data_IF_649590133755
#
_entry.id   IF_649590133755
#
_cell.length_a   1.000
_cell.length_b   1.000
_cell.length_c   1.000
_cell.angle_alpha   90.00
_cell.angle_beta   90.00
_cell.angle_gamma   90.00
#
_symmetry.space_group_name_H-M   'P 1'
#
loop_
_entity.id
_entity.type
_entity.pdbx_description
1 polymer ?
#
# COMPACT_ATOMS: atom_id res chain seq x y z
N UNK A 1 81.32 -54.42 -1.13
CA UNK A 1 79.47 -55.03 -1.44
C UNK A 1 78.50 -54.05 -1.15
N UNK A 2 77.98 -52.65 -1.31
CA UNK A 2 77.48 -51.75 -0.69
C UNK A 2 75.99 -51.72 -1.09
N UNK A 3 74.93 -51.41 -0.20
CA UNK A 3 73.88 -51.58 -1.12
C UNK A 3 73.06 -50.20 -0.55
N UNK A 4 72.63 -49.81 -1.86
CA UNK A 4 72.41 -48.31 -0.99
C UNK A 4 70.51 -48.57 -0.99
N UNK A 5 69.65 -48.07 0.10
CA UNK A 5 68.42 -48.11 0.36
C UNK A 5 67.72 -46.78 -0.13
N UNK A 6 67.53 -46.16 -1.06
CA UNK A 6 66.67 -45.65 -1.71
C UNK A 6 65.15 -45.50 -1.04
N UNK A 7 65.10 -44.17 0.49
CA UNK A 7 63.82 -44.39 0.52
C UNK A 7 62.73 -43.26 -0.26
N UNK A 8 61.71 -43.66 -0.78
CA UNK A 8 60.44 -42.97 -1.30
C UNK A 8 59.72 -42.51 -0.33
N UNK A 9 59.54 -40.87 -0.42
CA UNK A 9 58.90 -40.01 0.47
C UNK A 9 57.69 -39.96 -0.41
N UNK A 10 56.18 -40.54 0.10
CA UNK A 10 55.15 -40.30 -0.94
C UNK A 10 54.36 -39.09 0.36
N UNK A 11 54.45 -38.15 -0.81
CA UNK A 11 53.88 -36.83 -0.62
C UNK A 11 52.25 -37.15 -0.67
N UNK A 12 51.34 -36.86 0.15
CA UNK A 12 50.01 -37.44 -0.09
C UNK A 12 49.21 -35.80 -0.01
N UNK A 13 49.14 -34.91 -1.11
CA UNK A 13 49.08 -34.09 -1.17
C UNK A 13 47.30 -33.79 -1.14
N UNK A 14 46.50 -33.73 0.28
CA UNK A 14 44.76 -34.05 0.37
C UNK A 14 44.52 -32.76 -0.35
N UNK A 15 43.64 -32.91 -1.42
CA UNK A 15 42.98 -31.84 -2.41
C UNK A 15 41.29 -31.46 -1.25
N UNK A 16 41.84 -30.54 -0.43
CA UNK A 16 40.19 -30.15 0.47
C UNK A 16 39.64 -29.47 -0.38
N UNK A 17 38.83 -30.30 -1.54
CA UNK A 17 37.84 -29.24 -2.52
C UNK A 17 36.79 -28.74 -1.19
N UNK A 18 37.27 -27.32 -0.79
CA UNK A 18 36.07 -26.40 -0.36
C UNK A 18 34.85 -26.44 -1.83
N UNK A 19 33.90 -26.57 -1.22
CA UNK A 19 32.89 -26.59 -2.15
C UNK A 19 31.66 -25.18 -1.06
N UNK A 20 32.94 -23.80 -1.69
CA UNK A 20 31.63 -22.56 -1.54
C UNK A 20 30.25 -22.75 -1.91
N UNK A 21 29.95 -23.83 -1.68
CA UNK A 21 28.01 -23.10 -2.21
C UNK A 21 27.88 -21.90 -1.57
N UNK A 22 27.66 -21.26 -3.32
CA UNK A 22 26.76 -20.46 -3.66
C UNK A 22 25.81 -20.47 -3.20
N UNK A 23 25.63 -19.74 -2.15
CA UNK A 23 24.21 -19.48 -1.54
C UNK A 23 23.46 -18.51 -2.49
N UNK A 24 23.00 -18.56 -3.29
CA UNK A 24 21.89 -18.35 -4.54
C UNK A 24 21.27 -16.91 -3.39
N UNK A 25 21.62 -16.19 -3.12
CA UNK A 25 20.81 -15.18 -2.02
C UNK A 25 19.68 -15.13 -2.63
N UNK A 26 18.31 -15.68 -2.86
CA UNK A 26 17.31 -15.42 -2.76
C UNK A 26 16.97 -13.95 -2.15
N UNK A 27 16.58 -12.78 -3.13
CA UNK A 27 16.74 -11.56 -2.35
C UNK A 27 15.16 -11.66 -1.52
N UNK A 28 15.41 -11.53 -0.36
CA UNK A 28 14.63 -11.42 0.85
C UNK A 28 13.12 -11.17 0.50
N UNK A 29 12.18 -11.70 0.53
CA UNK A 29 10.69 -11.34 -0.28
C UNK A 29 10.62 -10.11 1.24
N UNK A 30 10.06 -8.92 0.20
CA UNK A 30 9.71 -7.57 1.01
C UNK A 30 8.82 -7.61 2.39
N UNK A 31 8.35 -6.76 2.92
CA UNK A 31 7.34 -6.93 3.99
C UNK A 31 6.61 -5.38 3.33
N UNK A 32 5.24 -5.57 3.25
CA UNK A 32 4.40 -4.75 2.39
C UNK A 32 3.30 -4.06 3.75
N UNK A 33 3.49 -2.95 3.31
CA UNK A 33 2.63 -1.78 4.47
C UNK A 33 1.68 -1.17 4.00
N UNK A 34 0.19 -1.18 3.76
CA UNK A 34 -0.44 -0.39 3.07
C UNK A 34 -1.31 0.66 3.77
N UNK A 35 -1.62 1.74 3.61
CA UNK A 35 -2.03 3.24 4.34
C UNK A 35 -2.90 3.31 3.20
N UNK A 36 -4.03 2.92 3.44
CA UNK A 36 -5.38 3.25 2.84
C UNK A 36 -6.44 4.48 3.46
N UNK A 37 -6.15 5.68 2.93
CA UNK A 37 -7.40 6.78 3.96
C UNK A 37 -9.08 6.51 3.26
N UNK A 38 -10.13 6.84 3.44
CA UNK A 38 -10.94 6.74 3.77
C UNK A 38 -11.92 7.91 2.88
N UNK A 39 -12.72 8.31 1.98
CA UNK A 39 -13.26 9.26 1.67
C UNK A 39 -12.22 10.20 1.19
N UNK A 40 -11.16 10.18 0.87
CA UNK A 40 -9.97 10.89 0.68
C UNK A 40 -10.04 11.96 -1.35
N UNK A 41 -10.43 12.82 -1.46
CA UNK A 41 -9.99 13.32 -3.06
C UNK A 41 -8.11 13.31 -3.14
N UNK A 42 -7.76 12.65 -3.59
CA UNK A 42 -6.33 13.50 -4.46
C UNK A 42 -5.84 14.40 -4.20
N UNK A 43 -6.54 15.21 -4.66
CA UNK A 43 -6.03 16.85 -5.07
C UNK A 43 -5.78 17.54 -3.87
N UNK A 44 -6.53 16.83 -2.90
CA UNK A 44 -7.26 17.51 -1.28
C UNK A 44 -5.44 16.81 -0.44
N UNK A 45 -4.55 16.27 -1.06
CA UNK A 45 -3.07 16.03 -0.35
C UNK A 45 -1.91 16.75 -1.19
N UNK A 46 -0.69 17.36 -0.07
CA UNK A 46 0.05 18.30 -0.67
C UNK A 46 0.80 18.06 -2.00
N UNK A 47 1.18 16.87 -1.79
CA UNK A 47 2.39 16.19 -2.79
C UNK A 47 1.33 16.20 -4.50
N UNK A 48 0.00 16.42 -4.63
CA UNK A 48 -0.56 16.35 -5.23
C UNK A 48 -1.64 17.78 -5.92
N UNK A 49 -0.54 18.50 -5.39
CA UNK A 49 -0.93 20.24 -5.47
C UNK A 49 -2.15 21.07 -4.41
N UNK A 50 -2.47 20.18 -3.54
CA UNK A 50 -2.76 21.16 -2.58
C UNK A 50 -1.99 22.10 -1.58
N UNK A 51 -1.99 23.41 -1.52
CA UNK A 51 -1.56 24.09 -0.72
C UNK A 51 -1.87 24.51 0.55
N UNK A 52 -2.93 24.35 1.29
CA UNK A 52 -3.71 24.76 1.89
C UNK A 52 -3.86 23.46 3.42
N UNK A 53 -3.95 22.27 2.71
CA UNK A 53 -3.97 20.73 3.88
C UNK A 53 -1.96 20.55 3.79
N UNK A 54 -2.22 20.06 5.30
CA UNK A 54 -0.91 19.79 6.16
C UNK A 54 -0.29 18.31 5.77
N UNK A 55 0.31 17.94 5.07
CA UNK A 55 0.25 16.33 4.50
C UNK A 55 1.85 15.80 4.39
N UNK A 56 2.80 16.50 5.34
CA UNK A 56 4.56 16.41 5.63
C UNK A 56 4.76 14.85 5.29
N UNK A 57 3.94 14.09 6.27
CA UNK A 57 4.43 12.54 6.01
C UNK A 57 4.15 12.08 4.69
N UNK A 58 3.17 12.35 4.18
CA UNK A 58 2.94 11.71 3.09
C UNK A 58 3.58 12.26 1.76
N UNK A 59 3.99 13.38 1.81
CA UNK A 59 4.76 14.10 0.47
C UNK A 59 6.15 13.71 0.81
N UNK A 60 6.80 13.38 2.23
CA UNK A 60 7.77 12.85 2.48
C UNK A 60 7.81 11.51 1.97
N UNK A 61 7.27 10.69 2.28
CA UNK A 61 7.13 9.20 1.65
C UNK A 61 6.78 9.05 0.14
N UNK A 62 6.26 10.36 -0.95
CA UNK A 62 6.36 10.42 -2.19
C UNK A 62 7.96 11.04 -2.28
N UNK A 63 8.45 11.29 -1.66
CA UNK A 63 9.78 12.48 -1.95
C UNK A 63 11.08 11.09 -2.03
N UNK A 64 10.59 10.29 -1.31
CA UNK A 64 11.65 8.74 -1.52
C UNK A 64 11.29 7.44 -2.49
N UNK A 65 9.35 7.87 -2.79
CA UNK A 65 9.17 7.01 -3.88
C UNK A 65 8.97 6.94 -4.99
N UNK A 66 7.46 6.40 -5.77
CA UNK A 66 7.17 6.72 -7.05
C UNK A 66 5.89 6.99 -6.52
N UNK A 67 4.73 8.81 -7.36
CA UNK A 67 3.72 8.99 -6.88
C UNK A 67 3.12 8.69 -8.28
N UNK A 68 2.22 8.19 -8.84
CA UNK A 68 1.22 7.74 -9.59
C UNK A 68 0.11 8.91 -9.54
N UNK A 69 -0.12 9.60 -10.85
CA UNK A 69 -0.96 10.87 -11.63
C UNK A 69 -2.12 10.00 -11.76
N UNK A 70 -1.77 9.27 -12.24
CA UNK A 70 -3.16 8.09 -12.99
C UNK A 70 -3.24 7.01 -12.09
N UNK A 71 -3.92 6.57 -11.14
CA UNK A 71 -4.96 5.64 -10.40
C UNK A 71 -5.93 5.94 -10.46
N UNK A 72 -6.62 4.52 -10.47
CA UNK A 72 -8.23 4.43 -10.65
C UNK A 72 -8.63 3.30 -9.28
N UNK A 73 -9.84 3.64 -9.26
CA UNK A 73 -10.75 2.88 -8.86
C UNK A 73 -12.35 2.55 -9.58
N UNK A 74 -12.89 1.83 -9.89
CA UNK A 74 -13.96 1.03 -11.00
C UNK A 74 -15.36 2.10 -10.10
N UNK A 75 -15.22 2.02 -9.25
CA UNK A 75 -16.09 3.12 -7.92
C UNK A 75 -16.14 3.66 -6.99
N UNK A 76 -17.04 4.79 -6.87
CA UNK A 76 -16.69 5.19 -5.93
C UNK A 76 -17.59 5.22 -4.47
N UNK A 77 -17.18 4.23 -3.93
CA UNK A 77 -17.70 3.34 -2.75
C UNK A 77 -16.92 2.38 -1.98
N UNK A 78 -17.20 3.01 -0.91
CA UNK A 78 -16.30 1.57 0.22
C UNK A 78 -16.08 0.67 -0.24
N UNK A 79 -17.15 -0.02 0.29
CA UNK A 79 -16.80 -1.97 0.30
C UNK A 79 -16.75 -2.35 -1.01
N UNK A 80 -17.00 -1.81 -2.57
CA UNK A 80 -16.75 -2.35 -3.64
C UNK A 80 -15.25 -2.08 -3.94
N UNK A 81 -14.73 -0.43 -3.67
CA UNK A 81 -13.47 -0.18 -4.08
C UNK A 81 -12.74 -1.29 -2.89
N UNK A 82 -13.04 -1.55 -1.78
CA UNK A 82 -11.91 -2.28 -1.01
C UNK A 82 -11.82 -3.65 -1.45
N UNK A 83 -12.87 -4.41 -1.53
CA UNK A 83 -13.14 -5.55 -2.14
C UNK A 83 -12.25 -5.98 -3.54
N UNK A 84 -12.34 -5.24 -4.60
CA UNK A 84 -12.06 -4.85 -5.52
C UNK A 84 -10.43 -4.80 -5.58
N UNK A 85 -9.92 -3.88 -4.68
CA UNK A 85 -8.43 -3.92 -4.68
C UNK A 85 -7.54 -4.91 -3.94
N UNK A 86 -8.26 -5.68 -2.94
CA UNK A 86 -8.72 -7.04 -2.15
C UNK A 86 -8.23 -8.25 -3.11
N UNK A 87 -9.16 -8.26 -4.24
CA UNK A 87 -9.13 -9.60 -5.07
C UNK A 87 -8.75 -9.23 -5.83
N UNK A 88 -8.84 -8.21 -6.86
CA UNK A 88 -8.02 -8.30 -8.32
C UNK A 88 -9.54 -8.26 -8.99
N UNK A 89 -10.76 -8.19 -8.82
CA UNK A 89 -11.68 -8.19 -9.54
C UNK A 89 -12.24 -6.74 -9.46
N UNK A 90 -12.93 -7.24 -10.67
CA UNK A 90 -14.31 -5.50 -10.45
C UNK A 90 -15.31 -6.08 -9.88
N UNK A 91 -16.19 -4.79 -9.02
CA UNK A 91 -16.98 -5.14 -8.69
C UNK A 91 -18.35 -5.89 -9.32
N UNK A 92 -18.56 -5.63 -10.33
CA UNK A 92 -19.72 -6.86 -11.24
C UNK A 92 -19.58 -7.92 -11.22
N UNK A 93 -18.04 -8.29 -11.66
CA UNK A 93 -17.35 -9.77 -11.54
C UNK A 93 -17.65 -10.43 -10.27
N UNK A 94 -16.91 -10.15 -9.42
CA UNK A 94 -16.75 -9.97 -7.63
C UNK A 94 -18.24 -10.56 -6.68
N UNK A 95 -19.06 -9.60 -8.04
CA UNK A 95 -20.14 -9.55 -6.76
C UNK A 95 -20.86 -8.42 -6.14
N UNK A 96 -19.69 -7.65 -6.06
CA UNK A 96 -19.41 -6.74 -4.61
C UNK A 96 -19.56 -5.35 -4.85
N UNK A 97 -20.71 -4.71 -5.95
CA UNK A 97 -21.03 -3.94 -6.83
C UNK A 97 -22.06 -2.60 -5.86
N UNK A 98 -22.53 -3.64 -5.44
CA UNK A 98 -23.54 -2.55 -4.43
C UNK A 98 -22.80 -1.78 -2.95
N UNK A 99 -22.78 -0.61 -2.39
CA UNK A 99 -22.34 -0.50 -1.15
C UNK A 99 -22.75 -1.57 -0.02
N UNK A 100 -22.04 -1.65 1.24
CA UNK A 100 -22.32 -2.62 1.73
C UNK A 100 -22.64 -4.49 1.28
N UNK A 101 -22.38 -4.79 -0.07
CA UNK A 101 -22.51 -5.93 -0.41
C UNK A 101 -20.92 -6.71 -0.04
N UNK A 102 -21.37 -8.35 -0.78
CA UNK A 102 -19.81 -9.24 0.13
C UNK A 102 -19.62 -9.48 -1.72
N UNK A 103 -18.38 -9.92 -1.79
CA UNK A 103 -17.86 -10.69 -3.39
C UNK A 103 -18.75 -12.50 -2.81
N UNK A 104 -18.93 -12.70 -3.61
CA UNK A 104 -19.02 -14.40 -4.17
C UNK A 104 -18.81 -14.96 -3.18
N UNK A 105 -19.07 -16.28 -2.78
CA UNK A 105 -18.83 -17.35 -2.09
C UNK A 105 -17.66 -17.80 -2.62
N UNK A 106 -16.42 -18.34 -1.84
CA UNK A 106 -15.06 -18.57 -2.45
C UNK A 106 -14.08 -17.89 -3.25
N UNK A 107 -14.68 -16.14 -3.53
CA UNK A 107 -13.89 -15.34 -4.11
C UNK A 107 -12.38 -15.81 -2.65
N UNK A 108 -11.34 -15.44 -3.76
CA UNK A 108 -9.76 -15.54 -3.11
C UNK A 108 -9.71 -14.19 -2.96
N UNK A 109 -8.45 -13.72 -1.44
CA UNK A 109 -8.31 -12.21 -1.65
C UNK A 109 -6.42 -12.31 -2.10
N UNK A 110 -6.39 -11.64 -1.59
CA UNK A 110 -4.51 -11.07 -1.63
C UNK A 110 -4.40 -12.13 -0.14
N UNK A 111 -5.27 -12.25 1.06
CA UNK A 111 -4.92 -12.62 1.74
C UNK A 111 -4.43 -14.38 1.98
N UNK A 112 -5.28 -15.22 0.75
CA UNK A 112 -5.16 -16.24 0.44
C UNK A 112 -3.57 -16.37 -0.23
N UNK A 113 -3.67 -15.48 -1.32
CA UNK A 113 -2.19 -15.56 -2.48
C UNK A 113 -1.25 -15.25 -1.41
N UNK A 114 -1.08 -14.17 -0.37
CA UNK A 114 0.09 -13.92 0.26
C UNK A 114 0.59 -14.89 1.28
N UNK A 115 -0.32 -15.01 1.93
CA UNK A 115 -0.05 -16.50 3.18
C UNK A 115 0.38 -17.58 2.20
N UNK A 116 -0.27 -18.38 1.25
CA UNK A 116 0.19 -19.33 -0.18
C UNK A 116 2.13 -18.76 -0.18
N UNK A 117 2.39 -17.70 -0.18
CA UNK A 117 3.68 -17.48 -0.19
C UNK A 117 5.06 -17.10 0.55
N UNK A 118 4.26 -17.31 2.09
CA UNK A 118 4.74 -17.55 3.49
C UNK A 118 4.72 -16.05 4.42
N UNK A 119 3.43 -15.13 3.72
CA UNK A 119 3.50 -13.46 4.50
C UNK A 119 2.29 -13.92 5.84
N UNK A 120 2.65 -13.83 6.74
CA UNK A 120 1.61 -12.91 7.60
C UNK A 120 0.98 -11.92 7.40
N UNK A 121 -0.11 -12.09 7.50
CA UNK A 121 -1.33 -10.54 6.41
C UNK A 121 -2.31 -10.32 7.53
N UNK A 122 -2.42 -9.13 8.26
CA UNK A 122 -2.96 -8.48 9.25
C UNK A 122 -3.33 -7.26 8.67
N UNK A 123 -4.44 -6.82 9.35
CA UNK A 123 -5.55 -5.70 9.55
C UNK A 123 -5.32 -4.60 10.79
N UNK A 124 -5.43 -3.81 10.37
CA UNK A 124 -5.38 -2.64 11.33
C UNK A 124 -6.24 -1.20 10.88
N UNK A 125 -7.57 -1.26 11.55
CA UNK A 125 -8.63 0.00 11.22
C UNK A 125 -10.00 -0.97 10.52
N UNK A 126 -10.31 0.26 9.88
CA UNK A 126 -11.36 -0.28 8.66
C UNK A 126 -11.54 -1.48 8.38
N UNK A 127 -12.68 -2.48 8.38
CA UNK A 127 -12.89 -3.86 7.37
C UNK A 127 -13.50 -3.12 6.35
N UNK A 128 -15.21 -2.76 5.99
CA UNK A 128 -15.94 -2.74 5.01
C UNK A 128 -15.81 -3.84 3.85
N UNK A 129 -15.94 -5.12 4.13
CA UNK A 129 -15.31 -6.34 3.16
C UNK A 129 -16.19 -8.00 3.48
N UNK A 130 -15.89 -8.47 2.88
CA UNK A 130 -16.76 -9.81 3.14
C UNK A 130 -17.24 -10.85 2.15
N UNK A 131 -17.28 -11.82 2.08
CA UNK A 131 -17.59 -12.83 3.69
C UNK A 131 -16.34 -13.03 4.46
N UNK A 132 -16.09 -13.52 5.69
CA UNK A 132 -14.61 -13.48 6.20
C UNK A 132 -13.94 -14.40 5.76
N UNK A 133 -14.16 -15.83 5.14
CA UNK A 133 -13.85 -16.81 4.44
C UNK A 133 -13.17 -16.16 2.96
N UNK A 134 -13.50 -15.23 2.74
CA UNK A 134 -13.01 -14.25 1.49
C UNK A 134 -11.83 -13.40 1.74
N UNK A 135 -12.13 -13.15 3.44
CA UNK A 135 -11.07 -11.87 3.37
C UNK A 135 -10.65 -12.60 4.61
N UNK A 136 -9.85 -13.67 4.99
CA UNK A 136 -9.12 -14.14 6.56
C UNK A 136 -7.83 -13.29 7.03
N UNK A 137 -7.65 -12.41 6.81
CA UNK A 137 -6.80 -11.23 7.58
C UNK A 137 -7.28 -11.68 8.75
N UNK A 138 -5.78 -11.74 9.69
CA UNK A 138 -5.19 -11.34 11.32
C UNK A 138 -5.77 -10.14 11.45
N UNK A 139 -6.77 -9.27 12.18
CA UNK A 139 -7.63 -8.86 12.64
C UNK A 139 -6.73 -8.56 13.90
N UNK A 140 -5.82 -7.12 13.81
CA UNK A 140 -4.96 -6.95 14.89
C UNK A 140 -5.62 -5.64 15.71
N UNK A 141 -6.14 -4.42 15.32
CA UNK A 141 -6.87 -3.91 15.91
C UNK A 141 -8.65 -3.31 14.91
N UNK A 142 -9.87 -2.99 15.91
CA UNK A 142 -11.00 -2.68 14.85
C UNK A 142 -10.46 -1.01 14.45
N UNK A 143 -9.67 -0.31 15.21
CA UNK A 143 -9.07 0.91 14.63
C UNK A 143 -7.69 1.53 13.96
N UNK A 144 -6.81 2.29 13.68
CA UNK A 144 -5.55 2.43 13.73
C UNK A 144 -5.08 2.42 15.25
N UNK A 145 -4.05 1.34 15.32
CA UNK A 145 -4.01 1.70 17.12
C UNK A 145 -1.60 0.98 16.49
N UNK A 146 -1.40 1.92 17.03
CA UNK A 146 0.47 2.27 17.06
C UNK A 146 1.20 0.79 17.63
N UNK A 147 0.18 0.68 18.48
CA UNK A 147 0.65 -0.41 19.70
C UNK A 147 0.77 -1.62 18.90
N UNK A 148 -0.69 -2.16 18.15
CA UNK A 148 -0.65 -3.10 17.47
C UNK A 148 0.01 -3.11 16.40
N UNK A 149 -0.19 -2.05 15.75
CA UNK A 149 0.47 -2.19 14.50
C UNK A 149 2.09 -3.03 14.89
N UNK A 150 3.05 -2.34 15.72
CA UNK A 150 4.23 -2.22 16.21
C UNK A 150 4.55 -3.51 16.64
N UNK A 151 3.77 -4.02 17.13
CA UNK A 151 3.91 -5.63 17.95
C UNK A 151 3.32 -6.30 16.57
N UNK A 152 2.84 -5.86 15.95
CA UNK A 152 2.56 -6.74 14.08
C UNK A 152 3.60 -6.87 13.52
N UNK A 153 4.27 -5.92 13.77
CA UNK A 153 5.70 -5.79 12.59
C UNK A 153 6.99 -5.97 13.23
N UNK A 154 7.00 -6.17 14.72
CA UNK A 154 8.21 -6.73 15.19
C UNK A 154 8.20 -7.88 15.79
N UNK A 155 6.72 -8.66 15.57
CA UNK A 155 6.65 -10.16 16.08
C UNK A 155 7.27 -10.71 15.40
N UNK A 156 8.08 -10.96 14.60
CA UNK A 156 8.71 -11.97 13.73
C UNK A 156 9.41 -11.14 12.74
N UNK A 157 10.64 -11.53 12.36
CA UNK A 157 12.08 -10.34 11.89
C UNK A 157 12.00 -11.71 10.54
N UNK A 158 11.89 -13.04 10.82
CA UNK A 158 12.13 -13.77 9.69
C UNK A 158 11.44 -14.28 8.67
N UNK A 159 9.59 -14.13 8.92
CA UNK A 159 8.83 -14.21 7.97
C UNK A 159 8.36 -12.99 7.78
N UNK A 160 8.20 -12.77 6.44
CA UNK A 160 7.63 -11.38 5.75
C UNK A 160 6.32 -10.94 6.22
N UNK A 161 5.77 -10.06 6.27
CA UNK A 161 4.65 -9.63 6.42
C UNK A 161 3.83 -8.80 5.41
N UNK A 162 2.56 -8.89 5.24
CA UNK A 162 1.47 -7.90 3.94
C UNK A 162 0.62 -7.25 5.71
N UNK A 163 0.97 -6.33 5.95
CA UNK A 163 -0.12 -5.28 6.58
C UNK A 163 -0.89 -4.09 5.82
N UNK A 164 -2.32 -4.70 6.14
CA UNK A 164 -3.03 -3.33 5.83
C UNK A 164 -3.23 -2.43 6.94
N UNK A 165 -3.12 -1.05 7.16
CA UNK A 165 -3.37 -0.43 7.99
C UNK A 165 -5.02 1.19 7.11
N UNK A 166 -5.67 0.44 7.90
CA UNK A 166 -7.22 1.35 6.58
C UNK A 166 -7.33 2.33 7.56
N UNK A 167 -7.25 3.50 7.91
CA UNK A 167 -7.76 4.58 8.34
C UNK A 167 -9.32 4.63 8.37
N UNK A 168 -10.25 5.53 9.27
CA UNK A 168 -11.49 6.34 9.05
C UNK A 168 -11.67 7.72 8.59
N UNK A 169 -10.24 7.93 8.65
CA UNK A 169 -9.99 9.25 8.10
C UNK A 169 -10.18 10.12 6.52
N UNK A 170 -10.33 10.82 5.78
CA UNK A 170 -11.10 11.42 6.29
C UNK A 170 -12.47 11.21 6.07
N UNK A 171 -13.20 10.40 6.21
CA UNK A 171 -14.85 10.12 6.07
C UNK A 171 -15.79 10.86 7.33
N UNK A 172 -16.65 11.36 6.58
CA UNK A 172 -17.31 12.22 7.47
C UNK A 172 -18.36 11.11 8.91
N UNK A 173 -18.36 11.70 9.76
CA UNK A 173 -18.71 13.29 9.92
C UNK A 173 -17.09 13.84 10.25
N UNK A 174 -16.84 14.72 9.81
CA UNK A 174 -15.18 15.26 10.17
C UNK A 174 -15.74 15.88 11.74
N UNK A 175 -15.35 14.99 12.33
CA UNK A 175 -15.29 15.71 14.05
C UNK A 175 -14.06 15.07 14.73
N UNK A 176 -12.85 15.02 14.12
CA UNK A 176 -11.63 14.79 14.73
C UNK A 176 -10.37 15.53 14.05
N UNK A 177 -8.81 15.69 14.61
CA UNK A 177 -8.29 16.53 14.23
C UNK A 177 -8.82 18.52 14.52
N UNK A 178 -7.68 18.96 14.53
CA UNK A 178 -7.44 20.06 14.89
C UNK A 178 -8.47 21.25 13.69
N UNK A 179 -8.94 21.68 13.75
CA UNK A 179 -9.93 22.27 12.52
C UNK A 179 -9.74 24.22 12.97
N UNK A 180 -9.00 24.43 13.97
CA UNK A 180 -8.17 25.89 14.24
C UNK A 180 -7.31 25.91 13.72
N UNK A 181 -6.42 25.05 13.23
CA UNK A 181 -5.31 25.01 12.42
C UNK A 181 -5.09 25.42 11.09
N UNK A 182 -6.02 26.05 10.45
CA UNK A 182 -7.21 26.26 9.15
C UNK A 182 -8.04 27.21 9.33
N UNK A 183 -7.42 28.60 8.79
CA UNK A 183 -8.26 29.99 8.35
C UNK A 183 -9.27 29.75 7.07
N UNK A 184 -10.36 29.55 7.91
CA UNK A 184 -11.44 29.03 6.70
C UNK A 184 -11.25 30.66 5.27
N UNK A 185 -11.16 31.72 5.74
CA UNK A 185 -10.94 32.75 4.73
C UNK A 185 -9.71 32.57 3.95
N UNK A 186 -8.53 31.66 4.18
CA UNK A 186 -7.29 31.61 3.80
C UNK A 186 -7.71 30.66 3.13
N UNK A 187 -8.16 29.74 2.81
CA UNK A 187 -8.50 28.35 1.53
C UNK A 187 -8.95 28.71 0.49
N UNK A 188 -8.04 28.23 -0.29
CA UNK A 188 -8.97 27.58 -1.63
C UNK A 188 -9.47 27.16 -1.89
N UNK A 189 -10.91 27.32 -2.25
CA UNK A 189 -11.89 26.60 -2.71
C UNK A 189 -12.01 26.01 -4.21
N UNK A 190 -11.43 24.23 -3.89
CA UNK A 190 -12.06 23.51 -5.30
C UNK A 190 -13.09 23.92 -6.09
N UNK A 191 -12.40 23.68 -7.53
CA UNK A 191 -13.47 25.06 -8.65
C UNK A 191 -14.73 23.70 -8.86
N UNK A 192 -14.93 22.57 -8.04
CA UNK A 192 -16.52 21.88 -8.26
C UNK A 192 -17.14 22.11 -7.28
N UNK A 193 -16.89 23.18 -6.03
CA UNK A 193 -17.64 23.65 -4.82
C UNK A 193 -17.68 24.58 -4.74
N UNK A 194 -18.79 25.19 -3.99
CA UNK A 194 -19.38 27.04 -4.24
C UNK A 194 -18.91 26.92 -2.73
N UNK A 195 -18.11 28.35 -3.49
CA UNK A 195 -17.41 29.36 -2.17
C UNK A 195 -18.53 30.00 -1.34
N UNK A 196 -19.02 29.36 -0.40
CA UNK A 196 -20.05 30.03 1.15
C UNK A 196 -19.16 29.67 2.39
N UNK A 197 -19.51 30.26 2.95
CA UNK A 197 -19.12 30.47 5.06
C UNK A 197 -19.16 29.15 5.10
N UNK A 198 -19.93 27.86 4.96
CA UNK A 198 -20.39 26.58 5.45
C UNK A 198 -19.43 26.12 4.64
N UNK A 199 -18.98 26.13 3.26
CA UNK A 199 -18.32 25.49 2.68
C UNK A 199 -17.17 25.63 2.99
N UNK A 200 -16.58 27.15 3.35
CA UNK A 200 -14.96 26.77 3.80
C UNK A 200 -14.98 26.39 5.51
N UNK A 201 -15.96 26.08 6.50
CA UNK A 201 -15.84 25.23 7.21
C UNK A 201 -16.12 24.11 7.65
N UNK A 202 -16.68 23.71 6.51
CA UNK A 202 -16.53 22.36 6.26
C UNK A 202 -15.29 21.44 5.97
N UNK A 203 -14.21 22.68 5.04
CA UNK A 203 -13.16 22.44 4.19
C UNK A 203 -12.07 22.22 5.57
N UNK A 204 -12.14 22.90 6.61
CA UNK A 204 -11.25 23.21 7.56
C UNK A 204 -11.33 21.76 8.34
N UNK A 205 -12.51 21.27 8.82
CA UNK A 205 -12.80 20.39 9.50
C UNK A 205 -12.47 19.39 8.53
N UNK A 206 -12.41 18.96 7.40
CA UNK A 206 -11.93 17.87 6.04
C UNK A 206 -11.07 17.86 6.50
N UNK A 207 -9.77 19.19 6.19
CA UNK A 207 -8.11 19.39 6.47
C UNK A 207 -8.06 19.03 7.68
N UNK A 208 -8.71 18.88 8.98
CA UNK A 208 -7.97 18.90 9.91
C UNK A 208 -7.69 16.93 10.47
N UNK A 209 -8.84 16.43 9.69
CA UNK A 209 -8.98 14.70 9.41
C UNK A 209 -7.81 14.44 8.80
N UNK A 210 -7.54 15.34 7.35
CA UNK A 210 -6.29 14.78 6.29
C UNK A 210 -4.89 14.91 7.22
N UNK A 211 -5.45 15.91 8.15
CA UNK A 211 -3.72 16.12 8.89
C UNK A 211 -3.74 14.90 9.99
N UNK A 212 -4.92 14.71 10.55
CA UNK A 212 -4.78 13.67 11.18
C UNK A 212 -4.38 12.27 10.75
N UNK A 213 -4.78 11.69 9.71
CA UNK A 213 -4.25 10.54 8.69
C UNK A 213 -3.00 10.66 8.46
N UNK A 214 -2.34 11.68 8.02
CA UNK A 214 -0.84 12.27 7.76
C UNK A 214 -0.14 11.60 9.09
N UNK A 215 -0.48 12.14 10.13
CA UNK A 215 0.17 11.70 11.04
C UNK A 215 -0.22 9.57 11.14
N UNK A 216 -1.17 9.37 10.82
CA UNK A 216 -0.97 7.71 10.90
C UNK A 216 -0.10 7.17 9.92
N UNK A 217 0.68 7.90 9.07
CA UNK A 217 1.50 7.72 7.95
C UNK A 217 2.66 8.16 8.30
N UNK A 218 3.19 8.67 9.37
CA UNK A 218 4.08 9.23 9.76
C UNK A 218 4.53 7.81 11.10
N UNK A 219 3.42 7.56 11.39
CA UNK A 219 3.57 6.81 12.78
C UNK A 219 4.13 5.63 12.38
N UNK A 220 3.63 5.26 11.03
CA UNK A 220 3.51 3.70 10.39
C UNK A 220 5.20 3.61 9.79
N UNK A 221 5.76 5.02 9.62
CA UNK A 221 6.81 5.35 8.92
C UNK A 221 8.27 4.97 10.12
N UNK A 222 7.87 5.57 11.28
CA UNK A 222 8.26 5.37 12.75
C UNK A 222 8.27 4.00 12.92
N UNK A 223 7.22 3.14 13.09
CA UNK A 223 7.39 1.85 13.42
C UNK A 223 8.50 1.04 12.51
N UNK A 224 8.42 1.30 11.09
CA UNK A 224 9.33 0.69 10.22
C UNK A 224 10.56 0.32 10.73
N UNK A 225 10.79 1.98 10.83
CA UNK A 225 12.39 2.46 11.61
C UNK A 225 12.71 2.20 12.48
N UNK A 226 11.86 2.45 13.73
CA UNK A 226 12.47 1.77 15.15
C UNK A 226 12.35 0.05 15.07
N UNK A 227 11.64 -0.43 14.18
CA UNK A 227 11.92 -1.69 14.57
C UNK A 227 12.74 -2.49 13.73
N UNK A 228 13.55 -1.47 12.59
CA UNK A 228 14.41 -1.80 11.73
C UNK A 228 14.08 -2.58 10.54
N UNK A 229 12.89 -2.77 10.03
CA UNK A 229 12.10 -2.95 8.83
C UNK A 229 11.95 -2.38 7.68
N UNK A 230 12.31 -1.06 7.58
CA UNK A 230 12.42 0.42 6.70
C UNK A 230 12.66 0.00 5.41
N UNK A 231 14.25 -0.65 5.97
CA UNK A 231 14.72 -0.83 4.26
C UNK A 231 14.51 -2.48 3.46
N UNK A 232 13.66 -3.38 3.99
CA UNK A 232 13.20 -4.14 3.36
C UNK A 232 11.47 -3.85 3.27
N UNK A 233 10.83 -3.15 3.22
CA UNK A 233 9.00 -2.46 3.63
C UNK A 233 9.07 -2.15 2.20
N UNK A 234 7.85 -2.61 1.31
CA UNK A 234 7.80 -1.69 0.06
C UNK A 234 6.00 -1.22 1.11
N UNK A 235 6.15 0.46 1.04
CA UNK A 235 5.24 1.28 1.75
C UNK A 235 4.09 1.78 0.50
N UNK A 236 3.16 1.75 1.10
CA UNK A 236 2.12 2.07 -0.24
C UNK A 236 0.94 3.10 0.77
N UNK A 237 0.80 4.64 0.15
CA UNK A 237 0.09 4.91 0.65
C UNK A 237 -1.31 5.47 -0.87
N UNK A 238 -2.59 4.77 -0.44
CA UNK A 238 -3.25 5.18 -1.15
C UNK A 238 -4.87 5.86 -0.83
N UNK A 239 -5.33 6.45 -1.80
CA UNK A 239 -7.20 6.69 -0.77
C UNK A 239 -7.84 5.43 -1.94
N UNK A 240 -9.13 5.54 -0.94
CA UNK A 240 -9.96 4.30 -1.43
C UNK A 240 -11.06 5.00 -2.29
N UNK A 241 -11.31 6.43 -2.97
CA UNK A 241 -11.90 6.87 -3.31
C UNK A 241 -12.25 8.45 -2.81
N UNK A 242 -12.82 9.08 -4.16
CA UNK A 242 -12.82 10.52 -3.50
C UNK A 242 -13.71 11.17 -2.28
N UNK A 243 -13.84 12.21 -1.66
CA UNK A 243 -14.56 12.70 -0.36
C UNK A 243 -15.84 12.81 -0.42
N UNK A 244 -16.36 12.89 0.36
CA UNK A 244 -17.94 13.14 0.47
C UNK A 244 -18.74 14.42 0.13
N UNK A 245 -17.92 15.04 -1.12
CA UNK A 245 -18.09 16.53 -1.46
C UNK A 245 -19.14 16.12 -2.77
N UNK A 246 -19.79 17.04 -3.82
CA UNK A 246 -20.45 16.85 -4.72
C UNK A 246 -19.67 16.97 -5.76
N UNK A 247 -19.68 15.83 -6.96
CA UNK A 247 -19.07 15.12 -8.02
C UNK A 247 -18.10 14.11 -7.66
N UNK A 248 -17.91 14.34 -6.25
CA UNK A 248 -16.81 13.27 -6.01
C UNK A 248 -17.52 11.57 -5.72
N UNK A 249 -17.44 10.85 -4.43
CA UNK A 249 -18.11 10.01 -4.18
C UNK A 249 -19.20 9.67 -4.48
N UNK A 250 -19.59 8.64 -4.84
CA UNK A 250 -21.12 8.23 -5.37
C UNK A 250 -20.49 8.89 -6.68
N UNK A 251 -19.84 9.10 -7.60
CA UNK A 251 -20.12 9.39 -9.43
C UNK A 251 -19.37 8.73 -9.85
N UNK A 252 -19.57 9.25 -11.31
CA UNK A 252 -17.91 8.71 -11.89
C UNK A 252 -17.09 9.51 -12.34
N UNK A 253 -17.38 10.55 -11.74
CA UNK A 253 -16.41 11.49 -12.47
C UNK A 253 -14.82 11.92 -11.99
N UNK A 254 -13.75 11.96 -12.63
CA UNK A 254 -12.46 12.24 -12.17
C UNK A 254 -12.38 12.38 -10.70
N UNK A 255 -12.86 12.85 -9.59
CA UNK A 255 -12.89 13.25 -8.70
C UNK A 255 -13.12 12.28 -7.58
N UNK A 256 -14.12 11.17 -8.14
CA UNK A 256 -14.61 10.03 -7.31
C UNK A 256 -13.99 8.76 -7.87
N UNK A 257 -13.49 8.79 -8.61
CA UNK A 257 -12.45 7.71 -9.38
C UNK A 257 -11.44 7.57 -8.99
N UNK A 258 -10.28 8.58 -10.01
CA UNK A 258 -8.85 9.07 -10.09
C UNK A 258 -8.39 9.25 -7.74
N UNK A 259 -7.70 8.71 -7.78
CA UNK A 259 -7.19 8.04 -6.30
C UNK A 259 -5.55 8.19 -6.49
N UNK A 260 -5.23 8.76 -5.24
CA UNK A 260 -3.58 8.80 -4.63
C UNK A 260 -3.24 7.54 -4.33
N UNK A 261 -1.85 7.71 -5.37
CA UNK A 261 -1.19 6.06 -5.17
C UNK A 261 -0.15 6.19 -5.22
N UNK A 262 0.49 6.20 -3.67
CA UNK A 262 2.47 6.84 -3.47
C UNK A 262 2.82 5.40 -2.94
N UNK A 263 3.93 4.94 -3.73
CA UNK A 263 4.31 3.53 -3.24
C UNK A 263 6.24 4.47 -3.39
N UNK A 264 6.55 3.72 -1.90
CA UNK A 264 8.08 3.77 -1.25
C UNK A 264 8.51 2.12 -1.20
N UNK A 265 9.78 1.99 -1.64
CA UNK A 265 10.19 0.62 -2.48
C UNK A 265 11.84 0.10 -2.07
N UNK A 266 12.31 0.06 -0.96
CA UNK A 266 13.70 0.91 -0.93
C UNK A 266 14.49 0.02 -1.78
N UNK A 267 15.63 0.43 -2.80
CA UNK A 267 16.34 -0.35 -3.50
C UNK A 267 15.75 -0.48 -4.67
N UNK A 268 14.21 -0.77 -5.62
CA UNK A 268 13.57 -1.05 -6.40
C UNK A 268 13.47 0.16 -7.05
N UNK A 269 12.38 1.21 -6.06
CA UNK A 269 11.70 2.30 -6.60
C UNK A 269 12.71 3.39 -6.40
N UNK A 270 12.99 4.64 -7.66
CA UNK A 270 13.42 5.54 -7.67
C UNK A 270 13.03 6.54 -6.76
N UNK A 271 13.13 7.31 -5.63
CA UNK A 271 13.10 8.12 -4.82
C UNK A 271 12.95 9.54 -5.56
N UNK A 272 11.11 9.99 -5.37
CA UNK A 272 10.74 11.44 -5.99
C UNK A 272 10.59 11.31 -7.55
N UNK A 273 10.35 9.82 -7.85
CA UNK A 273 9.75 9.55 -9.36
C UNK A 273 7.96 9.70 -9.76
N UNK A 274 7.83 10.30 -10.47
CA UNK A 274 6.61 10.31 -11.13
C UNK A 274 6.30 9.84 -12.34
N UNK A 275 5.10 9.09 -12.28
CA UNK A 275 4.67 8.40 -13.22
C UNK A 275 3.09 8.71 -14.17
N UNK A 276 2.76 8.83 -15.57
CA UNK A 276 1.63 8.90 -15.83
C UNK A 276 1.21 7.94 -16.40
N UNK A 277 1.72 5.86 -15.73
CA UNK A 277 1.46 5.07 -16.25
C UNK A 277 0.36 4.35 -15.43
N UNK A 278 -1.06 4.52 -15.90
CA UNK A 278 -2.47 4.13 -15.95
C UNK A 278 -2.48 3.06 -14.96
N UNK A 279 -2.62 3.24 -13.78
CA UNK A 279 -3.07 1.68 -12.99
C UNK A 279 -4.42 1.86 -12.70
N UNK A 280 -4.89 0.20 -12.11
CA UNK A 280 -6.38 0.51 -11.71
C UNK A 280 -6.22 -0.43 -10.43
N UNK A 281 -6.76 -0.55 -9.27
CA UNK A 281 -6.93 -1.41 -7.81
C UNK A 281 -7.20 -2.83 -8.32
N UNK A 282 -7.54 -3.50 -9.15
CA UNK A 282 -7.72 -4.79 -9.96
C UNK A 282 -6.11 -5.07 -10.07
N UNK A 283 -4.88 -4.36 -10.47
CA UNK A 283 -3.67 -4.93 -10.68
C UNK A 283 -2.69 -4.63 -9.28
N UNK A 284 -3.87 -3.81 -8.31
CA UNK A 284 -2.61 -4.31 -6.96
C UNK A 284 -2.19 -5.34 -6.67
N UNK A 285 -3.47 -6.72 -6.53
CA UNK A 285 -3.17 -7.96 -5.88
C UNK A 285 -2.42 -9.26 -7.17
N UNK A 286 -1.98 -8.58 -8.37
CA UNK A 286 -1.00 -9.36 -8.91
C UNK A 286 0.49 -8.74 -9.39
N UNK A 287 0.10 -7.52 -8.81
CA UNK A 287 1.63 -6.86 -8.36
C UNK A 287 2.15 -7.54 -7.44
N UNK A 288 1.21 -7.05 -6.05
CA UNK A 288 1.87 -7.70 -4.43
C UNK A 288 2.00 -9.18 -4.59
N UNK A 289 1.96 -9.77 -5.56
CA UNK A 289 2.36 -11.50 -5.54
C UNK A 289 3.03 -11.74 -6.23
N UNK A 290 3.46 -10.96 -7.35
CA UNK A 290 4.89 -10.74 -8.34
C UNK A 290 6.15 -10.27 -7.41
N UNK A 291 5.63 -8.82 -6.57
CA UNK A 291 6.61 -8.72 -5.51
C UNK A 291 6.92 -9.30 -4.68
N UNK A 292 6.41 -10.17 -4.35
CA UNK A 292 6.28 -11.78 -3.17
C UNK A 292 6.79 -12.57 -4.03
N UNK A 293 7.73 -12.79 -4.97
CA UNK A 293 7.62 -13.70 -5.62
C UNK A 293 7.28 -14.68 -6.44
N UNK A 294 5.80 -14.52 -6.20
CA UNK A 294 5.07 -15.30 -6.47
C UNK A 294 4.86 -15.47 -8.25
N UNK A 295 4.08 -16.47 -8.99
CA UNK A 295 3.63 -16.41 -10.03
C UNK A 295 2.94 -15.64 -10.55
N UNK A 296 2.81 -15.01 -11.90
CA UNK A 296 1.64 -13.92 -12.51
C UNK A 296 0.42 -15.00 -12.03
N UNK A 297 -0.76 -14.65 -11.67
CA UNK A 297 -2.11 -15.28 -11.11
C UNK A 297 -2.81 -15.30 -12.78
N UNK A 298 -3.59 -16.30 -12.58
CA UNK A 298 -4.43 -16.10 -14.12
C UNK A 298 -6.03 -15.99 -13.11
N UNK A 299 -6.64 -15.34 -14.06
CA UNK A 299 -8.11 -15.19 -13.66
C UNK A 299 -8.73 -14.28 -12.68
N UNK A 300 -7.68 -13.20 -12.57
CA UNK A 300 -7.64 -11.71 -12.20
C UNK A 300 -8.07 -10.77 -13.80
N UNK A 301 -8.85 -9.76 -12.84
CA UNK A 301 -8.97 -8.33 -13.92
C UNK A 301 -8.19 -7.49 -14.33
N UNK A 302 -6.81 -7.68 -13.42
CA UNK A 302 -5.59 -6.82 -13.45
C UNK A 302 -4.79 -7.49 -13.89
N UNK A 303 -3.22 -6.76 -14.07
CA UNK A 303 -2.18 -6.90 -14.18
C UNK A 303 -1.17 -6.61 -13.46
N UNK A 304 0.13 -7.14 -13.31
CA UNK A 304 1.20 -6.08 -12.34
C UNK A 304 1.72 -5.07 -13.05
N UNK A 305 1.84 -4.25 -12.28
CA UNK A 305 2.56 -2.99 -12.66
C UNK A 305 3.96 -2.79 -12.06
N UNK A 306 4.41 -4.37 -11.60
CA UNK A 306 6.23 -4.37 -11.17
C UNK A 306 6.86 -3.75 -12.27
N UNK A 307 7.13 -4.06 -13.58
CA UNK A 307 7.62 -3.43 -14.57
C UNK A 307 7.88 -1.18 -14.11
N UNK A 308 7.14 -1.30 -13.63
CA UNK A 308 6.72 0.45 -13.95
C UNK A 308 7.64 1.05 -12.47
N UNK A 309 7.14 -0.06 -11.73
CA UNK A 309 7.90 0.05 -10.08
C UNK A 309 9.76 0.29 -10.19
N UNK A 310 9.95 -1.03 -11.32
CA UNK A 310 11.29 -1.29 -11.61
C UNK A 310 11.89 0.10 -12.92
N UNK A 311 11.11 0.87 -13.05
CA UNK A 311 11.62 1.78 -13.82
C UNK A 311 11.87 1.48 -15.34
N UNK A 312 11.50 0.14 -15.86
CA UNK A 312 11.52 -0.66 -17.03
C UNK A 312 10.89 0.30 -18.38
N UNK A 313 9.55 0.40 -17.65
CA UNK A 313 8.42 1.10 -18.30
C UNK A 313 7.78 2.31 -17.64
N UNK A 314 7.38 3.26 -18.65
CA UNK A 314 6.38 4.45 -18.41
C UNK A 314 5.08 3.97 -18.72
N UNK A 315 4.36 2.84 -18.78
CA UNK A 315 3.32 2.30 -19.46
C UNK A 315 3.08 1.14 -18.72
N UNK A 316 1.78 0.97 -18.71
CA UNK A 316 0.76 -0.24 -17.98
C UNK A 316 -0.45 -0.07 -18.88
N UNK A 317 -1.18 -1.38 -19.15
CA UNK A 317 -1.92 -2.05 -20.59
C UNK A 317 -2.47 -2.71 -19.85
#
# INVERSE_FOLDING_TARGET
MNYLLTRQVFVVVSLISIFASKETGHAKQPNILIVIADDLNKDSVGIYGNKDVRTPNIDHLAGQGIRFNLAFTSTAMCAPTRQQMYTGLYPVRSGAYPNHSKVKPGTKSLVHYLKGLGYRVGLSGKRHFGPPKSFPFEQISNQVDEKAIREFVARDKSQPFCLLVTSNSPHVPWSSGDSSAYDPAKLSIPPYLVDTKEMRQSLTRYYAEITDLDREVGACMRILKDTGQEGNTAMIFTTEQGAQYPGCKWTCYENGLNVGFIMRWPKVVKGGAITNAMIHYVDVVPTLVEMAGGKPLEGLDGKSFLSVLQGKTNHHN
#
